data_IF_822127612595
#
_entry.id   IF_822127612595
#
_cell.length_a   1.000
_cell.length_b   1.000
_cell.length_c   1.000
_cell.angle_alpha   90.00
_cell.angle_beta   90.00
_cell.angle_gamma   90.00
#
_symmetry.space_group_name_H-M   'P 1'
#
loop_
_entity.id
_entity.type
_entity.pdbx_description
1 polymer ?
#
# COMPACT_ATOMS: atom_id res chain seq x y z
N UNK A 1 -15.40 30.87 -0.25
CA UNK A 1 -14.75 30.70 1.22
C UNK A 1 -13.77 30.03 0.71
N UNK A 2 -12.97 29.72 0.86
CA UNK A 2 -11.50 28.87 1.12
C UNK A 2 -11.57 28.07 2.16
N UNK A 3 -11.96 27.01 2.39
CA UNK A 3 -12.13 26.17 3.69
C UNK A 3 -10.94 26.52 3.91
N UNK A 4 -10.91 26.79 5.50
CA UNK A 4 -9.76 27.00 6.12
C UNK A 4 -9.45 25.64 6.56
N UNK A 5 -8.32 24.88 5.98
CA UNK A 5 -7.83 23.82 6.43
C UNK A 5 -7.38 24.24 8.13
N UNK A 6 -7.87 23.61 8.48
CA UNK A 6 -7.85 23.66 10.15
C UNK A 6 -6.41 22.46 10.47
N UNK A 7 -5.41 23.84 10.59
CA UNK A 7 -3.98 23.65 10.93
C UNK A 7 -4.22 23.38 12.15
N UNK A 8 -3.65 21.83 12.06
CA UNK A 8 -3.18 21.38 13.45
C UNK A 8 -1.77 22.09 13.93
N UNK A 9 -2.42 22.05 15.92
CA UNK A 9 -1.59 22.31 16.57
C UNK A 9 -0.36 21.68 16.58
N UNK A 10 0.72 22.13 17.05
CA UNK A 10 1.86 20.67 17.32
C UNK A 10 1.80 20.00 17.91
N UNK A 11 1.47 20.27 18.83
CA UNK A 11 0.75 18.96 19.74
C UNK A 11 -0.54 18.05 19.34
N UNK A 12 -1.63 18.83 18.52
CA UNK A 12 -2.34 18.22 17.71
C UNK A 12 -1.54 17.16 16.57
N UNK A 13 -0.52 18.12 15.92
CA UNK A 13 0.41 17.10 14.98
C UNK A 13 0.98 15.74 15.30
N UNK A 14 1.60 16.12 16.80
CA UNK A 14 2.27 14.87 17.55
C UNK A 14 1.55 13.98 17.86
N UNK A 15 0.85 14.32 18.58
CA UNK A 15 -0.71 13.70 19.16
C UNK A 15 -0.92 11.96 17.85
N UNK A 16 -1.58 12.87 16.40
CA UNK A 16 -1.32 12.13 15.61
C UNK A 16 -0.79 11.23 15.24
N UNK A 17 0.45 11.76 14.74
CA UNK A 17 1.69 11.14 14.41
C UNK A 17 2.21 9.74 15.52
N UNK A 18 2.00 10.08 17.01
CA UNK A 18 1.61 8.61 17.54
C UNK A 18 0.68 7.57 17.49
N UNK A 19 -0.65 8.66 17.66
CA UNK A 19 -1.27 7.40 17.41
C UNK A 19 -1.78 6.75 16.18
N UNK A 20 -0.60 6.90 14.67
CA UNK A 20 -0.56 6.53 13.32
C UNK A 20 0.73 5.34 13.81
N UNK A 21 1.76 5.88 14.46
CA UNK A 21 2.30 4.61 14.92
C UNK A 21 2.12 3.90 15.47
N UNK A 22 1.43 3.95 16.77
CA UNK A 22 0.66 3.16 17.40
C UNK A 22 -0.03 1.99 16.98
N UNK A 23 -1.02 2.29 15.72
CA UNK A 23 -1.54 1.55 14.72
C UNK A 23 -0.78 0.90 13.92
N UNK A 24 -0.02 1.60 13.31
CA UNK A 24 0.90 1.00 12.42
C UNK A 24 1.74 -0.05 13.03
N UNK A 25 2.37 0.06 14.40
CA UNK A 25 3.16 -1.55 15.40
C UNK A 25 2.07 -1.90 14.95
N UNK A 26 0.78 -2.07 15.98
CA UNK A 26 0.19 -3.14 15.79
C UNK A 26 -0.16 -3.57 15.15
N UNK A 27 -0.72 -3.06 13.25
CA UNK A 27 -0.31 -4.01 12.16
C UNK A 27 0.72 -4.52 12.01
N UNK A 28 1.51 -4.14 12.35
CA UNK A 28 2.77 -5.02 12.08
C UNK A 28 2.83 -6.47 12.94
N UNK A 29 3.25 -6.04 14.26
CA UNK A 29 3.07 -7.39 15.41
C UNK A 29 2.33 -8.24 14.75
N UNK A 30 0.72 -7.84 14.37
CA UNK A 30 -0.29 -8.73 14.51
C UNK A 30 -0.15 -9.51 13.11
N UNK A 31 0.54 -10.48 12.57
CA UNK A 31 0.60 -11.00 11.75
C UNK A 31 1.65 -10.61 10.36
N UNK A 32 1.75 -9.47 11.08
CA UNK A 32 2.87 -8.59 9.35
C UNK A 32 4.17 -9.32 9.77
N UNK A 33 4.74 -9.39 10.65
CA UNK A 33 6.29 -9.84 10.68
C UNK A 33 6.24 -11.35 10.02
N UNK A 34 4.95 -12.47 11.39
CA UNK A 34 5.51 -13.48 10.54
C UNK A 34 5.14 -13.89 9.07
N UNK A 35 4.00 -13.17 8.30
CA UNK A 35 4.33 -12.77 6.90
C UNK A 35 5.22 -12.59 6.01
N UNK A 36 6.04 -11.55 6.81
CA UNK A 36 7.25 -11.52 6.22
C UNK A 36 8.82 -12.53 5.93
N UNK A 37 8.60 -13.25 7.38
CA UNK A 37 9.20 -14.38 7.10
C UNK A 37 8.75 -15.51 6.47
N UNK A 38 7.69 -16.29 6.35
CA UNK A 38 7.39 -16.68 5.46
C UNK A 38 7.35 -16.36 3.63
N UNK A 39 7.14 -15.15 3.53
CA UNK A 39 7.88 -14.99 1.76
C UNK A 39 8.63 -14.91 1.86
N UNK A 40 9.74 -14.04 2.71
CA UNK A 40 10.76 -14.57 2.42
C UNK A 40 11.65 -16.21 2.16
N UNK A 41 10.93 -17.07 3.01
CA UNK A 41 11.38 -18.36 3.14
C UNK A 41 10.45 -19.01 1.83
N UNK A 42 9.34 -18.26 1.33
CA UNK A 42 9.03 -18.88 0.18
C UNK A 42 9.66 -18.52 -1.22
N UNK A 43 10.38 -17.05 -1.30
CA UNK A 43 10.97 -16.71 -2.01
C UNK A 43 11.97 -17.60 -2.24
N UNK A 44 13.02 -17.81 -1.28
CA UNK A 44 14.13 -18.37 -1.61
C UNK A 44 13.96 -19.64 -1.54
N UNK A 45 12.83 -20.44 -1.33
CA UNK A 45 12.60 -21.89 -2.04
C UNK A 45 12.29 -21.98 -3.70
N UNK A 46 11.31 -20.49 -3.90
CA UNK A 46 11.24 -20.36 -5.29
C UNK A 46 12.76 -20.18 -6.27
N UNK A 47 13.66 -19.56 -5.78
CA UNK A 47 15.34 -19.24 -5.99
C UNK A 47 15.86 -20.59 -6.17
N UNK A 48 15.81 -21.51 -5.52
CA UNK A 48 16.51 -22.93 -4.89
C UNK A 48 17.43 -22.80 -3.88
N UNK A 49 17.35 -21.75 -3.24
CA UNK A 49 18.01 -22.12 -1.52
C UNK A 49 16.92 -22.10 -0.96
N UNK A 50 17.35 -23.59 -0.65
CA UNK A 50 15.86 -24.56 0.37
C UNK A 50 16.61 -25.14 1.52
N UNK A 51 17.97 -24.46 1.84
CA UNK A 51 18.76 -25.15 2.72
C UNK A 51 19.26 -24.40 3.98
N UNK A 52 18.56 -24.39 5.38
CA UNK A 52 18.87 -23.37 6.63
C UNK A 52 20.41 -23.70 6.56
N UNK A 53 21.26 -22.49 6.58
CA UNK A 53 22.44 -22.04 7.22
C UNK A 53 23.47 -23.42 7.80
N UNK A 54 22.57 -23.77 8.93
CA UNK A 54 23.02 -24.76 10.13
C UNK A 54 23.27 -26.07 9.34
N UNK A 55 22.06 -26.46 8.91
CA UNK A 55 21.95 -27.72 7.87
C UNK A 55 23.08 -28.05 6.85
N UNK A 56 22.89 -26.77 6.08
CA UNK A 56 24.59 -26.71 4.86
C UNK A 56 25.70 -26.93 5.60
N UNK A 57 26.23 -25.57 6.67
CA UNK A 57 27.34 -26.40 7.38
C UNK A 57 27.46 -27.47 7.66
N UNK A 58 26.60 -28.13 8.46
CA UNK A 58 26.69 -29.46 9.00
C UNK A 58 27.07 -30.76 8.50
N UNK A 59 26.18 -30.36 6.69
CA UNK A 59 26.43 -31.50 5.64
C UNK A 59 27.97 -31.58 5.15
N UNK A 60 28.21 -30.28 5.35
CA UNK A 60 29.60 -29.52 5.13
C UNK A 60 30.89 -29.95 5.46
N UNK A 61 30.98 -30.27 6.66
CA UNK A 61 31.07 -30.50 7.84
C UNK A 61 31.88 -31.95 8.16
N UNK A 62 30.44 -32.74 7.32
CA UNK A 62 30.49 -34.67 7.27
C UNK A 62 30.98 -34.72 5.55
N UNK A 63 31.60 -33.48 4.76
CA UNK A 63 31.86 -33.86 3.56
C UNK A 63 30.56 -34.45 2.85
N UNK A 64 29.66 -34.10 2.47
CA UNK A 64 28.44 -33.97 2.01
C UNK A 64 27.63 -33.37 1.48
N UNK A 65 27.38 -32.94 -0.02
CA UNK A 65 27.02 -31.64 -0.83
C UNK A 65 25.90 -31.30 -0.39
N UNK A 66 25.12 -30.04 0.28
CA UNK A 66 23.71 -30.29 -0.12
C UNK A 66 23.41 -29.52 -1.58
N UNK A 67 22.66 -30.70 -2.05
CA UNK A 67 22.18 -30.72 -3.31
C UNK A 67 20.69 -30.28 -3.09
N UNK A 68 20.34 -29.70 -4.18
CA UNK A 68 19.15 -28.96 -4.22
C UNK A 68 18.50 -29.44 -5.43
N UNK A 69 17.05 -29.86 -6.03
CA UNK A 69 16.53 -30.18 -7.05
C UNK A 69 15.19 -29.33 -7.09
N UNK A 70 14.95 -28.56 -7.49
CA UNK A 70 14.27 -27.11 -7.20
C UNK A 70 13.32 -27.74 -8.57
N UNK A 71 12.02 -27.96 -7.58
CA UNK A 71 10.71 -28.05 -8.57
C UNK A 71 9.52 -27.39 -8.38
N UNK A 72 9.75 -26.59 -7.78
CA UNK A 72 8.72 -25.44 -7.13
C UNK A 72 8.83 -24.14 -8.24
N UNK A 73 10.46 -23.87 -8.85
CA UNK A 73 10.29 -23.20 -9.97
C UNK A 73 9.33 -23.21 -10.84
N UNK A 74 9.84 -24.68 -12.01
CA UNK A 74 9.13 -25.36 -12.87
C UNK A 74 7.37 -25.03 -12.57
N UNK A 75 6.77 -25.42 -11.35
CA UNK A 75 6.05 -25.76 -10.70
C UNK A 75 5.19 -24.10 -11.01
N UNK A 76 5.72 -23.17 -10.32
CA UNK A 76 5.44 -21.89 -10.56
C UNK A 76 5.60 -21.48 -11.98
N UNK A 77 6.57 -21.20 -12.39
CA UNK A 77 6.54 -20.89 -14.41
C UNK A 77 5.52 -21.37 -14.61
N UNK A 78 4.75 -23.15 -14.81
CA UNK A 78 3.75 -23.41 -15.57
C UNK A 78 2.36 -22.65 -15.27
N UNK A 79 2.16 -22.01 -14.35
CA UNK A 79 1.05 -21.11 -13.70
C UNK A 79 1.40 -19.84 -14.44
N UNK A 80 2.48 -19.18 -14.65
CA UNK A 80 2.60 -18.13 -14.70
C UNK A 80 2.53 -18.26 -16.62
N UNK A 81 2.66 -19.29 -17.18
CA UNK A 81 2.80 -19.27 -18.37
C UNK A 81 1.19 -19.07 -18.78
N UNK A 82 0.43 -20.25 -17.98
CA UNK A 82 -1.08 -20.64 -18.01
C UNK A 82 -1.83 -18.80 -18.21
N UNK A 83 -1.12 -18.59 -17.03
CA UNK A 83 -1.71 -17.21 -16.64
C UNK A 83 -1.89 -15.71 -18.17
N UNK A 84 -0.73 -15.94 -18.28
CA UNK A 84 -0.08 -15.38 -19.55
C UNK A 84 -0.45 -15.43 -20.80
N UNK A 85 -1.19 -16.60 -20.99
CA UNK A 85 -1.46 -17.34 -22.49
C UNK A 85 -3.30 -17.03 -22.45
N UNK A 86 -4.01 -17.17 -21.28
CA UNK A 86 -5.15 -16.63 -21.12
C UNK A 86 -5.62 -15.70 -20.49
N UNK A 87 -5.49 -14.51 -21.35
CA UNK A 87 -5.95 -12.79 -21.06
C UNK A 87 -7.34 -12.73 -21.26
N UNK A 88 -7.58 -12.06 -20.30
CA UNK A 88 -9.34 -12.07 -20.44
C UNK A 88 -9.34 -10.32 -20.61
N UNK A 89 -10.15 -9.73 -21.41
CA UNK A 89 -10.66 -8.00 -22.18
C UNK A 89 -11.91 -8.21 -21.23
N UNK A 90 -11.10 -6.88 -20.45
CA UNK A 90 -12.31 -6.44 -19.47
C UNK A 90 -13.31 -5.41 -20.18
N UNK A 91 -14.45 -5.53 -20.24
CA UNK A 91 -16.11 -4.89 -20.97
C UNK A 91 -16.98 -4.61 -19.60
N UNK A 92 -17.15 -3.27 -20.20
CA UNK A 92 -18.58 -2.91 -19.13
C UNK A 92 -20.07 -3.47 -20.05
N UNK A 93 -20.41 -3.39 -19.13
CA UNK A 93 -22.11 -3.44 -19.62
C UNK A 93 -23.14 -3.09 -18.83
N UNK A 94 -23.66 -2.66 -20.24
CA UNK A 94 -24.95 -1.84 -18.75
C UNK A 94 -25.77 -2.65 -18.07
N UNK A 95 -26.22 -2.16 -16.84
CA UNK A 95 -27.17 -2.99 -15.92
C UNK A 95 -28.50 -3.25 -15.92
N UNK A 96 -29.07 -1.50 -16.58
CA UNK A 96 -30.54 -1.55 -16.55
C UNK A 96 -30.62 -0.94 -17.69
N UNK A 97 -31.01 -1.93 -18.72
CA UNK A 97 -31.47 -1.04 -20.18
C UNK A 97 -31.16 0.44 -20.50
N UNK A 98 -29.71 0.15 -19.75
CA UNK A 98 -29.27 1.60 -20.03
C UNK A 98 -28.22 1.65 -21.09
N UNK A 99 -27.80 3.07 -21.37
CA UNK A 99 -27.17 3.36 -22.60
C UNK A 99 -26.07 2.55 -22.77
N UNK A 100 -25.95 1.23 -23.69
CA UNK A 100 -24.99 0.78 -24.58
C UNK A 100 -23.87 1.52 -24.99
N UNK A 101 -23.64 2.46 -25.97
CA UNK A 101 -22.84 3.64 -26.48
C UNK A 101 -22.12 3.68 -24.98
N UNK A 102 -22.50 4.06 -23.93
CA UNK A 102 -21.64 4.57 -22.57
C UNK A 102 -20.93 3.63 -22.54
N UNK A 103 -21.48 2.16 -22.14
CA UNK A 103 -20.98 1.28 -21.99
C UNK A 103 -19.92 0.65 -22.81
N UNK A 104 -19.57 0.79 -24.36
CA UNK A 104 -18.77 0.99 -25.15
C UNK A 104 -17.96 1.68 -24.89
N UNK A 105 -17.99 3.20 -24.77
CA UNK A 105 -17.21 4.57 -24.35
C UNK A 105 -16.44 3.99 -23.37
N UNK A 106 -17.13 3.39 -21.96
CA UNK A 106 -15.92 3.44 -21.10
C UNK A 106 -15.17 2.24 -21.38
N UNK A 107 -15.08 1.25 -22.03
CA UNK A 107 -14.77 -0.12 -22.31
C UNK A 107 -13.34 0.10 -22.99
N UNK A 108 -13.35 1.32 -24.05
CA UNK A 108 -12.59 2.01 -24.75
C UNK A 108 -11.82 2.95 -24.03
N UNK A 109 -12.20 3.65 -22.96
CA UNK A 109 -11.43 4.51 -21.68
C UNK A 109 -10.34 3.06 -21.17
N UNK A 110 -11.20 2.32 -20.69
CA UNK A 110 -10.53 1.55 -19.64
C UNK A 110 -9.94 1.03 -20.42
N UNK A 111 -9.41 0.24 -21.94
CA UNK A 111 -8.33 -0.21 -23.01
C UNK A 111 -7.34 0.91 -22.88
N UNK A 112 -7.60 2.33 -23.03
CA UNK A 112 -6.14 3.07 -23.38
C UNK A 112 -5.80 3.69 -21.57
N UNK A 113 -6.65 3.18 -21.00
CA UNK A 113 -5.76 3.14 -19.56
C UNK A 113 -4.41 2.15 -19.22
N UNK A 114 -5.31 0.67 -19.72
CA UNK A 114 -4.79 -0.01 -19.46
C UNK A 114 -3.42 -0.23 -20.39
N UNK A 115 -3.42 -0.07 -21.52
CA UNK A 115 -1.93 0.42 -22.69
C UNK A 115 -1.15 1.38 -22.30
N UNK A 116 -1.98 2.73 -21.69
CA UNK A 116 -1.15 3.65 -21.16
C UNK A 116 0.20 3.05 -20.12
N UNK A 117 -1.41 2.21 -19.04
CA UNK A 117 -0.42 1.86 -17.81
C UNK A 117 0.37 0.53 -18.15
N UNK A 118 0.34 -0.54 -19.14
CA UNK A 118 1.14 -1.79 -19.81
C UNK A 118 0.62 -2.56 -18.11
N UNK A 119 -0.78 -2.13 -18.21
CA UNK A 119 -1.32 -3.16 -17.03
C UNK A 119 -1.21 -4.74 -17.33
N UNK A 120 -0.92 -5.94 -18.65
CA UNK A 120 -0.53 -6.81 -18.55
C UNK A 120 0.47 -7.12 -18.07
N UNK A 121 1.74 -5.93 -17.98
CA UNK A 121 2.76 -6.49 -17.42
C UNK A 121 2.75 -6.03 -15.56
N UNK A 122 2.09 -5.16 -15.31
CA UNK A 122 1.37 -5.12 -13.71
C UNK A 122 1.09 -6.05 -13.73
N UNK A 123 -0.64 -6.94 -13.87
CA UNK A 123 -0.82 -8.02 -13.67
C UNK A 123 -0.05 -9.09 -13.59
N UNK A 124 1.02 -9.72 -14.30
CA UNK A 124 1.57 -10.54 -14.80
C UNK A 124 2.79 -10.50 -12.84
N UNK A 125 3.35 -8.81 -13.32
CA UNK A 125 3.88 -9.08 -11.76
C UNK A 125 3.21 -9.11 -10.26
N UNK A 126 1.94 -8.94 -10.63
CA UNK A 126 1.23 -8.90 -9.01
C UNK A 126 1.00 -10.41 -8.94
N UNK A 127 0.64 -11.10 -10.02
CA UNK A 127 0.74 -12.51 -9.91
C UNK A 127 1.34 -13.26 -9.48
N UNK A 128 2.25 -12.88 -9.78
CA UNK A 128 3.54 -13.75 -9.95
C UNK A 128 3.92 -13.79 -7.99
N UNK A 129 3.86 -12.43 -7.41
CA UNK A 129 3.58 -12.09 -6.23
C UNK A 129 2.81 -12.80 -5.25
N UNK A 130 2.00 -12.72 -5.87
CA UNK A 130 0.65 -13.93 -5.27
C UNK A 130 0.89 -14.85 -5.07
N UNK A 131 1.57 -15.59 -5.84
CA UNK A 131 1.90 -17.25 -5.96
C UNK A 131 3.17 -17.50 -5.18
N UNK A 132 4.26 -16.56 -5.29
CA UNK A 132 5.77 -16.37 -4.37
C UNK A 132 5.51 -16.25 -2.93
N UNK A 133 4.89 -14.97 -2.75
CA UNK A 133 5.27 -13.78 -1.72
C UNK A 133 4.14 -14.07 -1.27
N UNK A 134 4.00 -15.38 -0.36
CA UNK A 134 2.94 -16.20 0.65
C UNK A 134 1.51 -15.61 0.18
N UNK A 135 0.95 -15.60 -1.17
CA UNK A 135 -0.13 -15.48 -1.67
C UNK A 135 -0.51 -14.00 -1.19
N UNK A 136 -0.02 -13.15 -1.48
CA UNK A 136 -0.06 -11.38 -1.74
C UNK A 136 0.72 -10.94 -2.45
N UNK A 137 -0.15 -9.68 -3.22
CA UNK A 137 0.19 -8.90 -4.18
C UNK A 137 -0.65 -7.96 -4.63
N UNK A 138 -0.21 -6.41 -4.72
CA UNK A 138 -1.08 -5.59 -4.51
C UNK A 138 -0.73 -4.39 -5.68
N UNK A 139 -1.94 -4.04 -6.32
CA UNK A 139 -2.36 -2.91 -6.71
C UNK A 139 -2.31 -1.66 -6.05
N UNK A 140 -1.76 -0.57 -7.15
CA UNK A 140 -1.37 0.74 -6.43
C UNK A 140 -2.51 1.73 -7.23
N UNK A 141 -3.77 2.23 -7.21
CA UNK A 141 -4.28 3.22 -8.35
C UNK A 141 -4.60 4.30 -7.94
N UNK A 142 -3.95 5.41 -8.61
CA UNK A 142 -3.93 6.54 -8.08
C UNK A 142 -4.04 7.59 -9.32
N UNK A 143 -4.11 8.60 -9.22
CA UNK A 143 -4.16 9.80 -10.14
C UNK A 143 -2.89 10.48 -10.43
N UNK A 144 -2.56 10.01 -11.46
CA UNK A 144 -1.20 10.80 -11.27
C UNK A 144 -1.22 12.51 -12.33
N UNK A 145 -0.10 13.34 -11.72
CA UNK A 145 -0.59 15.07 -11.98
C UNK A 145 0.78 15.59 -12.46
N UNK A 146 1.83 14.70 -12.74
CA UNK A 146 2.60 14.51 -12.95
C UNK A 146 3.30 15.09 -14.19
N UNK A 147 3.01 14.59 -15.27
CA UNK A 147 2.89 14.55 -17.03
C UNK A 147 1.65 15.72 -17.27
N UNK A 148 0.35 15.71 -16.63
CA UNK A 148 -0.45 16.41 -17.45
C UNK A 148 -1.39 17.14 -16.19
N UNK A 149 -1.93 17.87 -16.36
CA UNK A 149 -2.32 18.65 -15.24
C UNK A 149 -3.77 18.13 -14.86
N UNK A 150 -4.59 17.64 -15.70
CA UNK A 150 -6.29 17.08 -15.61
C UNK A 150 -5.67 15.64 -14.78
N UNK A 151 -4.53 15.06 -14.55
CA UNK A 151 -4.33 14.32 -14.26
C UNK A 151 -4.39 12.75 -14.88
N UNK A 152 -3.76 11.49 -15.30
CA UNK A 152 -4.24 10.51 -15.94
C UNK A 152 -4.20 9.10 -14.40
N UNK A 153 -4.72 8.60 -14.81
CA UNK A 153 -5.14 6.88 -13.94
C UNK A 153 -3.92 6.18 -13.99
N UNK A 154 -3.12 5.99 -13.03
CA UNK A 154 -2.16 5.27 -12.90
C UNK A 154 -1.87 3.95 -12.43
N UNK A 155 -1.56 2.63 -12.41
CA UNK A 155 -1.89 1.64 -12.03
C UNK A 155 -0.49 1.16 -12.11
N UNK A 156 -0.15 0.66 -10.80
CA UNK A 156 1.62 0.32 -10.27
C UNK A 156 1.39 -1.37 -9.53
N UNK A 157 2.37 -2.01 -9.60
CA UNK A 157 2.60 -3.13 -8.49
C UNK A 157 3.06 -2.57 -7.26
N UNK A 158 2.68 -3.20 -6.47
CA UNK A 158 3.57 -2.64 -5.01
C UNK A 158 4.47 -3.86 -4.45
N UNK A 159 5.19 -3.61 -3.65
CA UNK A 159 5.89 -4.64 -2.66
C UNK A 159 5.09 -5.66 -2.02
N UNK A 160 4.65 -6.20 -1.50
CA UNK A 160 4.31 -7.24 -0.90
C UNK A 160 4.35 -7.31 0.24
N UNK A 161 5.96 -6.87 1.38
CA UNK A 161 6.39 -6.65 2.39
C UNK A 161 6.54 -4.94 2.42
N UNK A 162 5.91 -4.40 1.50
CA UNK A 162 5.68 -2.86 2.06
C UNK A 162 4.02 -2.51 2.24
N UNK A 163 3.00 -3.23 2.33
CA UNK A 163 1.83 -3.24 2.03
C UNK A 163 1.12 -4.13 3.47
N UNK A 164 0.80 -3.20 4.91
CA UNK A 164 0.10 -3.87 6.23
C UNK A 164 -1.55 -3.96 5.49
N UNK A 165 -1.84 -4.66 5.52
CA UNK A 165 -3.41 -4.71 5.96
C UNK A 165 -4.02 -4.80 7.71
N UNK A 166 -5.48 -4.40 7.48
CA UNK A 166 -5.88 -4.47 8.74
C UNK A 166 -5.76 -6.14 9.46
N UNK A 167 -5.20 -5.93 10.04
CA UNK A 167 -5.28 -7.22 10.94
C UNK A 167 -6.52 -7.58 11.41
N UNK A 168 -7.06 -7.18 12.14
CA UNK A 168 -9.06 -7.46 12.07
C UNK A 168 -9.64 -8.13 10.87
N UNK A 169 -9.14 -7.88 9.36
CA UNK A 169 -9.83 -8.26 8.25
C UNK A 169 -10.00 -9.83 8.09
N UNK A 170 -11.07 -10.23 7.95
CA UNK A 170 -11.72 -11.71 7.74
C UNK A 170 -11.73 -12.05 6.21
N UNK A 171 -12.34 -11.03 5.17
CA UNK A 171 -12.58 -10.66 4.17
C UNK A 171 -11.32 -10.64 2.85
N UNK A 172 -11.64 -10.58 2.12
CA UNK A 172 -10.14 -10.68 1.31
C UNK A 172 -10.72 -8.69 0.14
N UNK A 173 -12.09 -8.97 0.75
CA UNK A 173 -12.54 -7.34 -0.15
C UNK A 173 -12.26 -6.28 0.67
N UNK A 174 -10.99 -5.48 0.10
CA UNK A 174 -10.51 -4.05 0.96
C UNK A 174 -11.90 -3.03 1.65
N UNK A 175 -13.42 -3.20 0.49
CA UNK A 175 -14.21 -2.49 1.59
C UNK A 175 -14.82 -2.61 2.61
N UNK A 176 -14.33 -3.81 3.29
CA UNK A 176 -14.66 -4.40 5.01
C UNK A 176 -12.91 -4.40 5.90
N UNK A 177 -12.25 -3.45 5.00
CA UNK A 177 -11.24 -3.36 6.29
C UNK A 177 -11.45 -1.85 6.31
N UNK A 178 -10.96 -1.43 7.77
CA UNK A 178 -11.05 -0.33 8.41
C UNK A 178 -9.55 0.63 7.77
N UNK A 179 -8.66 -0.13 7.76
CA UNK A 179 -7.25 0.83 7.55
C UNK A 179 -6.38 -0.72 6.51
N UNK A 180 -5.42 0.06 5.92
CA UNK A 180 -3.95 -0.48 5.02
C UNK A 180 -3.00 0.98 5.73
N UNK A 181 -2.01 0.30 5.26
CA UNK A 181 -0.69 1.19 5.73
C UNK A 181 0.21 0.56 4.38
N UNK A 182 0.88 1.59 3.94
CA UNK A 182 2.24 1.58 2.83
C UNK A 182 3.19 1.89 3.41
N UNK A 183 4.83 1.45 3.70
CA UNK A 183 5.41 1.65 4.08
C UNK A 183 6.57 2.68 3.04
N UNK A 184 7.61 3.54 2.88
CA UNK A 184 8.33 3.44 2.18
C UNK A 184 9.50 4.03 2.82
N UNK A 185 10.90 3.92 1.88
CA UNK A 185 12.07 4.05 2.31
C UNK A 185 12.06 5.49 1.46
N UNK A 186 12.15 6.88 2.46
CA UNK A 186 12.91 8.25 1.23
C UNK A 186 13.87 8.88 2.19
N UNK A 187 14.66 9.61 1.05
CA UNK A 187 15.88 10.43 1.61
C UNK A 187 15.03 11.58 2.00
N UNK A 188 15.71 12.63 2.76
CA UNK A 188 15.63 13.77 3.32
C UNK A 188 15.10 14.86 2.00
N UNK A 189 16.23 14.68 0.91
CA UNK A 189 15.98 15.36 -0.25
C UNK A 189 14.66 15.17 -1.10
N UNK A 190 13.84 13.45 -0.95
CA UNK A 190 12.74 13.18 -1.50
C UNK A 190 11.85 13.70 -1.08
N UNK A 191 11.79 13.64 0.77
CA UNK A 191 10.80 14.30 1.64
C UNK A 191 10.75 15.63 0.90
N UNK A 192 11.88 16.79 1.32
CA UNK A 192 11.82 17.66 0.29
C UNK A 192 11.20 18.30 -0.40
N UNK A 193 11.51 17.67 -1.91
CA UNK A 193 10.91 17.39 -2.46
C UNK A 193 9.13 17.65 -2.83
N UNK A 194 8.36 16.29 -2.01
CA UNK A 194 7.33 15.89 -1.77
C UNK A 194 6.30 16.53 -1.05
N UNK A 195 7.22 16.96 0.39
CA UNK A 195 6.53 17.57 1.14
C UNK A 195 6.55 18.82 1.75
N UNK A 196 7.75 19.76 1.08
CA UNK A 196 8.53 20.96 1.03
C UNK A 196 9.70 20.87 2.48
N UNK A 197 10.32 21.79 2.19
CA UNK A 197 11.65 21.88 3.11
C UNK A 197 11.35 22.17 4.32
N UNK A 198 9.98 22.83 4.98
CA UNK A 198 9.90 22.95 6.49
C UNK A 198 9.90 21.86 7.23
N UNK A 199 9.52 20.46 6.50
CA UNK A 199 8.88 19.64 6.86
C UNK A 199 10.03 18.34 6.87
N UNK A 200 11.02 18.86 6.02
CA UNK A 200 12.33 18.29 5.84
C UNK A 200 13.40 18.66 7.10
N UNK A 201 13.56 19.76 7.45
CA UNK A 201 14.35 20.84 8.47
C UNK A 201 13.55 19.99 9.21
N UNK A 202 12.35 19.62 9.76
CA UNK A 202 11.72 19.49 11.28
C UNK A 202 12.28 17.61 11.58
N UNK A 203 12.64 17.09 10.43
CA UNK A 203 12.54 15.83 10.42
C UNK A 203 13.75 15.21 10.86
N UNK A 204 14.98 16.47 10.18
CA UNK A 204 16.39 16.63 10.66
C UNK A 204 16.74 17.18 11.76
N UNK A 205 16.23 18.16 12.35
CA UNK A 205 16.20 18.60 13.85
C UNK A 205 16.11 17.06 14.33
N UNK A 206 14.72 16.43 14.33
CA UNK A 206 14.38 15.37 15.11
C UNK A 206 15.35 14.06 15.31
N UNK A 207 15.90 13.77 13.86
CA UNK A 207 16.82 12.73 13.61
C UNK A 207 17.90 12.79 14.42
N UNK A 208 18.48 14.87 14.35
CA UNK A 208 20.11 14.47 14.94
C UNK A 208 20.26 14.85 15.95
N UNK A 209 18.67 15.01 17.06
CA UNK A 209 18.51 15.06 18.46
C UNK A 209 17.93 13.49 19.08
N UNK A 210 18.12 12.65 18.79
CA UNK A 210 18.23 11.40 18.98
C UNK A 210 17.11 10.97 19.29
N UNK A 211 15.76 11.13 19.45
CA UNK A 211 14.34 11.51 19.62
C UNK A 211 13.47 10.73 18.51
N UNK A 212 14.36 10.16 17.87
CA UNK A 212 13.57 9.45 17.03
C UNK A 212 12.83 7.83 17.03
N UNK A 213 11.55 7.43 16.72
CA UNK A 213 11.35 6.31 16.41
C UNK A 213 11.92 5.28 15.55
N UNK A 214 13.03 5.66 14.93
CA UNK A 214 13.46 5.22 13.96
C UNK A 214 14.82 4.15 14.54
N UNK A 215 14.71 4.04 15.71
CA UNK A 215 15.52 2.55 15.96
C UNK A 215 14.76 1.27 15.33
N UNK A 216 13.36 1.18 15.31
CA UNK A 216 12.35 0.02 14.85
C UNK A 216 12.77 0.01 13.44
N UNK A 217 13.06 0.67 13.10
CA UNK A 217 13.51 0.85 11.14
C UNK A 217 14.48 -0.05 10.71
N UNK A 218 15.83 -0.09 11.58
CA UNK A 218 16.75 -0.75 10.87
C UNK A 218 17.05 -2.05 11.36
N UNK A 219 15.99 -2.53 13.10
CA UNK A 219 15.51 -3.76 13.26
C UNK A 219 15.25 -4.34 12.28
N UNK A 220 14.10 -3.90 11.52
CA UNK A 220 13.04 -4.35 10.62
C UNK A 220 13.25 -4.23 9.22
N UNK A 221 14.46 -3.67 9.21
CA UNK A 221 15.08 -3.90 7.97
C UNK A 221 16.25 -4.99 7.86
N UNK A 222 16.96 -5.19 9.05
CA UNK A 222 17.53 -6.06 9.06
C UNK A 222 17.00 -7.81 9.17
N UNK A 223 15.30 -7.86 9.32
CA UNK A 223 14.65 -8.69 9.46
C UNK A 223 14.07 -8.80 7.86
N UNK A 224 14.19 -7.61 7.33
CA UNK A 224 13.79 -8.31 5.83
C UNK A 224 14.43 -8.36 4.79
N UNK A 225 15.49 -7.84 4.96
CA UNK A 225 16.68 -8.23 4.30
C UNK A 225 17.82 -8.90 4.45
N UNK A 226 17.71 -9.32 5.82
CA UNK A 226 19.14 -10.59 6.51
C UNK A 226 19.08 -12.08 6.78
N UNK A 227 19.01 -12.94 6.55
CA UNK A 227 19.84 -13.56 7.49
C UNK A 227 21.58 -12.82 6.69
N UNK A 228 21.51 -11.71 7.49
CA UNK A 228 23.18 -11.08 7.67
C UNK A 228 23.52 -11.58 9.14
N UNK A 229 24.20 -12.59 9.48
CA UNK A 229 25.03 -13.31 10.21
C UNK A 229 24.93 -12.54 11.50
N UNK A 230 24.73 -12.21 12.79
CA UNK A 230 24.88 -11.52 13.60
C UNK A 230 26.48 -11.64 13.89
N UNK A 231 27.32 -12.10 13.42
CA UNK A 231 28.56 -11.78 13.66
C UNK A 231 29.22 -11.16 11.81
N UNK A 232 28.91 -10.55 11.37
CA UNK A 232 28.67 -9.82 9.99
C UNK A 232 28.21 -8.37 10.74
N UNK A 233 29.79 -7.52 10.91
CA UNK A 233 29.27 -6.30 11.38
C UNK A 233 29.26 -5.39 10.39
N UNK A 234 28.73 -5.99 8.62
CA UNK A 234 28.16 -4.83 8.06
C UNK A 234 27.38 -3.34 8.05
N UNK A 235 26.50 -3.72 9.26
CA UNK A 235 25.90 -3.03 9.82
C UNK A 235 25.93 -2.45 11.07
N UNK A 236 26.77 -3.36 11.78
CA UNK A 236 27.10 -2.72 13.66
C UNK A 236 27.94 -1.41 13.88
N UNK A 237 27.39 -1.01 13.98
CA UNK A 237 27.23 0.61 15.09
C UNK A 237 28.74 0.93 15.48
N UNK A 238 29.37 0.82 14.44
CA UNK A 238 30.95 1.59 13.91
C UNK A 238 30.68 2.19 13.16
N UNK A 239 30.02 3.15 12.91
CA UNK A 239 30.12 4.67 11.90
C UNK A 239 31.28 5.11 12.41
N UNK A 240 32.45 4.84 12.63
CA UNK A 240 33.70 5.10 12.75
C UNK A 240 33.31 6.96 12.49
N UNK A 241 34.39 7.47 13.59
CA UNK A 241 33.83 8.80 12.79
C UNK A 241 34.81 9.49 11.76
N UNK A 242 35.45 8.60 11.03
CA UNK A 242 36.28 9.52 9.85
C UNK A 242 35.72 8.72 8.35
N UNK A 243 34.74 8.50 8.04
CA UNK A 243 33.74 8.04 7.20
C UNK A 243 32.79 9.28 6.99
N UNK A 244 33.23 10.62 6.98
CA UNK A 244 32.50 11.52 6.59
C UNK A 244 32.56 11.71 5.44
N UNK A 245 33.38 10.93 3.92
CA UNK A 245 33.42 10.88 2.76
C UNK A 245 32.48 10.49 2.12
N UNK A 246 31.20 9.61 2.60
CA UNK A 246 30.27 9.05 2.00
C UNK A 246 29.00 9.76 2.41
N UNK A 247 28.35 11.40 2.12
CA UNK A 247 27.40 11.52 2.52
C UNK A 247 26.15 10.53 3.16
N UNK A 248 26.28 10.07 4.51
CA UNK A 248 25.21 9.02 4.78
C UNK A 248 23.57 9.80 4.27
N UNK A 249 23.15 8.90 3.29
CA UNK A 249 22.14 8.96 2.99
C UNK A 249 20.99 8.26 3.96
N UNK A 250 20.77 8.66 4.63
CA UNK A 250 19.66 8.20 5.65
C UNK A 250 18.33 8.20 5.17
N UNK A 251 17.94 6.98 4.75
CA UNK A 251 16.78 7.05 4.61
C UNK A 251 16.25 6.76 5.76
N UNK A 252 14.62 7.28 5.59
CA UNK A 252 13.64 7.52 6.44
C UNK A 252 12.38 6.72 6.41
N UNK A 253 12.03 6.66 7.28
CA UNK A 253 10.73 5.49 7.29
C UNK A 253 9.33 6.17 7.18
N UNK A 254 8.81 6.65 5.55
CA UNK A 254 7.40 7.11 6.21
C UNK A 254 6.54 6.11 5.78
N UNK A 255 5.52 6.43 6.82
CA UNK A 255 4.13 5.48 6.64
C UNK A 255 3.38 6.21 6.70
N UNK A 256 2.17 6.04 5.42
CA UNK A 256 1.06 6.12 5.09
C UNK A 256 0.02 5.21 4.94
N UNK A 257 -0.55 5.83 5.78
CA UNK A 257 -2.27 4.91 6.26
C UNK A 257 -3.17 5.47 5.68
N UNK A 258 -4.19 5.01 5.10
CA UNK A 258 -5.62 5.06 4.71
C UNK A 258 -6.22 4.51 5.49
N UNK A 259 -7.44 5.13 6.04
CA UNK A 259 -8.34 4.52 7.25
C UNK A 259 -9.53 5.09 6.83
N UNK A 260 -10.57 4.15 6.99
CA UNK A 260 -12.22 4.54 7.35
C UNK A 260 -12.79 5.70 8.14
N UNK A 261 -12.80 6.27 8.19
CA UNK A 261 -13.87 7.20 9.25
C UNK A 261 -15.63 7.06 8.73
N UNK A 262 -16.65 6.90 10.04
CA UNK A 262 -17.97 7.41 9.57
C UNK A 262 -17.73 9.18 9.79
N UNK A 263 -18.22 9.42 8.41
CA UNK A 263 -18.34 11.10 8.51
C UNK A 263 -20.35 11.16 7.66
N UNK A 264 -20.82 12.88 8.36
CA UNK A 264 -21.92 12.88 8.03
C UNK A 264 -21.76 14.07 6.40
N UNK A 265 -22.08 13.28 5.69
CA UNK A 265 -22.32 13.49 3.87
C UNK A 265 -23.89 14.02 3.48
N UNK A 266 -23.53 15.30 2.85
CA UNK A 266 -24.76 15.88 2.44
C UNK A 266 -25.06 14.93 1.08
N UNK A 267 -26.21 14.55 0.55
CA UNK A 267 -26.15 14.08 -0.40
C UNK A 267 -27.88 14.72 -0.98
N UNK A 268 -27.70 14.62 -2.34
CA UNK A 268 -29.02 15.27 -3.18
C UNK A 268 -29.59 13.81 -3.63
N UNK A 269 -30.70 13.62 -3.48
CA UNK A 269 -31.68 12.80 -3.91
C UNK A 269 -32.90 13.09 -4.81
N UNK A 270 -32.58 12.53 -5.83
CA UNK A 270 -33.64 12.69 -6.85
C UNK A 270 -35.15 11.77 -6.16
N UNK A 271 -36.18 12.26 -6.32
CA UNK A 271 -37.66 11.70 -6.02
C UNK A 271 -37.90 10.78 -6.54
N UNK A 272 -37.49 11.17 -8.24
CA UNK A 272 -38.22 10.36 -9.24
C UNK A 272 -37.89 9.01 -9.72
N UNK A 273 -36.15 9.36 -9.81
CA UNK A 273 -35.41 7.89 -9.55
C UNK A 273 -34.59 7.25 -8.52
N UNK A 274 -34.90 8.08 -7.39
CA UNK A 274 -34.23 7.49 -6.27
C UNK A 274 -32.33 7.65 -6.40
N UNK A 275 -32.22 8.24 -7.47
CA UNK A 275 -30.69 8.02 -7.77
C UNK A 275 -29.91 9.34 -6.79
N UNK A 276 -28.85 8.79 -5.61
CA UNK A 276 -28.06 9.25 -5.07
C UNK A 276 -26.87 10.17 -5.37
N UNK A 277 -26.85 11.36 -5.35
CA UNK A 277 -25.50 12.33 -5.99
C UNK A 277 -24.71 12.77 -4.34
N UNK A 278 -23.30 12.77 -4.33
CA UNK A 278 -23.03 13.39 -3.12
C UNK A 278 -22.59 15.01 -3.59
N UNK A 279 -23.12 15.74 -2.40
CA UNK A 279 -23.10 17.48 -2.56
C UNK A 279 -21.13 17.54 -2.42
N UNK A 280 -20.49 19.02 -3.21
CA UNK A 280 -19.73 18.40 -3.10
C UNK A 280 -19.05 19.15 -1.81
N UNK A 281 -18.35 18.78 -1.21
CA UNK A 281 -17.74 19.54 -0.03
C UNK A 281 -17.50 20.60 0.35
N UNK A 282 -17.36 21.43 -0.98
CA UNK A 282 -17.17 23.01 -0.81
C UNK A 282 -18.08 24.15 -0.90
N UNK A 283 -19.22 23.23 -1.12
CA UNK A 283 -20.67 24.09 -0.97
C UNK A 283 -20.75 24.37 0.26
N UNK A 284 -21.28 25.64 0.61
CA UNK A 284 -22.47 26.05 1.06
C UNK A 284 -23.48 25.39 1.66
N UNK A 285 -24.06 25.58 3.54
CA UNK A 285 -25.38 24.55 2.82
C UNK A 285 -26.51 25.59 2.10
N UNK A 286 -26.44 26.91 2.25
CA UNK A 286 -26.97 27.79 1.60
C UNK A 286 -26.85 27.55 0.14
N UNK A 287 -25.93 27.19 -0.62
CA UNK A 287 -25.93 26.95 -1.91
C UNK A 287 -25.96 25.41 -2.20
N UNK A 288 -26.27 24.56 -1.13
CA UNK A 288 -26.80 23.31 -1.25
C UNK A 288 -28.32 22.97 -2.04
N UNK A 289 -29.10 24.02 -0.45
CA UNK A 289 -30.69 24.24 -0.50
C UNK A 289 -30.67 24.70 -1.56
N UNK A 290 -30.57 25.84 -2.50
CA UNK A 290 -30.37 26.31 -3.67
C UNK A 290 -30.44 25.63 -4.86
N UNK A 291 -29.87 25.07 -4.99
CA UNK A 291 -29.43 23.72 -5.78
C UNK A 291 -30.58 23.04 -5.93
N UNK A 292 -30.58 22.27 -4.77
CA UNK A 292 -31.61 21.27 -4.14
C UNK A 292 -33.20 21.73 -4.80
N UNK A 293 -33.59 22.94 -4.49
CA UNK A 293 -34.68 23.75 -4.71
C UNK A 293 -34.68 23.63 -6.61
N UNK A 294 -34.01 24.28 -7.15
CA UNK A 294 -33.63 24.26 -8.38
C UNK A 294 -34.02 23.23 -9.48
N UNK A 295 -33.81 21.78 -8.52
CA UNK A 295 -33.48 20.99 -9.73
C UNK A 295 -34.62 19.76 -8.74
N UNK A 296 -35.40 20.31 -7.94
CA UNK A 296 -36.30 19.46 -7.12
C UNK A 296 -35.89 18.15 -6.40
N UNK A 297 -34.61 18.57 -5.98
CA UNK A 297 -33.89 17.06 -5.49
C UNK A 297 -33.84 17.64 -3.69
N UNK A 298 -34.73 16.10 -3.17
CA UNK A 298 -34.51 16.24 -1.66
C UNK A 298 -32.75 16.28 -0.94
N UNK A 299 -32.03 17.22 -0.16
CA UNK A 299 -30.66 17.21 0.28
C UNK A 299 -31.41 16.72 1.29
N UNK A 300 -30.75 15.24 1.71
CA UNK A 300 -30.64 14.33 2.91
C UNK A 300 -29.10 14.27 3.25
N UNK A 301 -28.95 14.07 4.84
CA UNK A 301 -27.98 14.30 5.37
C UNK A 301 -28.08 12.78 6.14
N UNK A 302 -26.64 11.93 5.64
CA UNK A 302 -26.33 10.09 5.94
C UNK A 302 -24.94 10.39 6.35
N UNK A 303 -25.38 9.23 7.45
CA UNK A 303 -23.37 8.56 7.68
C UNK A 303 -23.01 7.83 6.97
N UNK A 304 -21.61 7.98 6.04
CA UNK A 304 -20.97 7.48 5.13
C UNK A 304 -19.82 7.59 5.42
N UNK A 305 -19.13 6.29 5.49
CA UNK A 305 -17.68 5.81 5.69
C UNK A 305 -16.65 6.38 4.57
N UNK A 306 -15.73 7.62 4.92
CA UNK A 306 -14.74 7.90 4.00
C UNK A 306 -13.93 7.83 4.24
N UNK A 307 -12.37 7.72 3.26
CA UNK A 307 -11.28 7.31 3.77
C UNK A 307 -10.34 8.62 4.06
N UNK A 308 -10.18 8.92 5.02
CA UNK A 308 -8.97 9.86 4.86
C UNK A 308 -7.43 9.08 5.41
N UNK A 309 -6.60 10.02 4.57
CA UNK A 309 -5.09 9.55 4.35
C UNK A 309 -4.02 10.76 4.74
N UNK A 310 -3.33 9.38 5.61
CA UNK A 310 -2.55 10.58 6.83
C UNK A 310 -1.16 9.89 6.31
N UNK A 311 0.36 10.73 6.27
CA UNK A 311 1.05 10.09 5.70
C UNK A 311 2.26 10.67 6.91
N UNK A 312 2.67 10.06 7.90
CA UNK A 312 3.92 10.69 8.82
C UNK A 312 5.34 10.13 8.39
N UNK A 313 6.06 10.68 8.62
CA UNK A 313 7.69 10.70 9.03
C UNK A 313 7.94 10.45 10.37
N UNK A 314 8.04 9.63 11.05
CA UNK A 314 8.38 9.37 13.08
C UNK A 314 7.56 10.38 13.50
N UNK A 315 7.69 11.68 14.54
CA UNK A 315 7.07 12.42 14.56
C UNK A 315 6.11 13.69 14.18
N UNK A 316 6.22 13.68 12.80
CA UNK A 316 6.03 14.41 11.68
C UNK A 316 5.08 13.97 11.17
N UNK A 317 3.96 14.88 11.08
CA UNK A 317 2.48 14.75 10.22
C UNK A 317 3.11 15.09 8.61
N UNK A 318 3.70 14.51 7.58
CA UNK A 318 3.60 15.12 6.21
C UNK A 318 2.51 15.74 5.43
N UNK A 319 1.54 14.50 5.38
CA UNK A 319 0.29 14.52 4.39
C UNK A 319 -0.77 14.38 5.51
N UNK A 320 -1.95 15.34 5.69
CA UNK A 320 -3.14 14.62 6.16
C UNK A 320 -4.45 15.16 5.87
N UNK A 321 -5.61 14.63 4.98
CA UNK A 321 -6.33 15.15 4.33
C UNK A 321 -7.18 13.74 4.13
N UNK A 322 -8.53 14.13 3.92
CA UNK A 322 -9.55 13.73 3.20
C UNK A 322 -9.19 12.72 1.53
N UNK A 323 -9.04 11.30 1.81
CA UNK A 323 -9.00 10.86 0.36
C UNK A 323 -9.66 11.44 -1.10
N UNK A 324 -9.55 11.67 -1.97
CA UNK A 324 -10.41 12.26 -3.14
C UNK A 324 -10.96 11.01 -3.19
N UNK A 325 -10.59 9.03 -3.12
CA UNK A 325 -11.19 8.27 -3.58
C UNK A 325 -12.08 8.09 -2.65
N UNK A 326 -12.79 7.04 -3.05
CA UNK A 326 -14.45 6.85 -2.56
C UNK A 326 -13.74 5.33 -1.61
N UNK A 327 -12.38 4.62 -1.80
CA UNK A 327 -11.95 3.18 -1.21
C UNK A 327 -10.48 3.56 -0.86
N UNK A 328 -9.97 2.76 -0.79
CA UNK A 328 -8.33 2.36 -0.89
C UNK A 328 -7.76 2.26 -2.09
N UNK A 329 -6.76 3.13 -2.20
CA UNK A 329 -5.81 3.00 -3.90
C UNK A 329 -4.75 1.81 -3.92
N UNK A 330 -5.11 1.01 -2.41
CA UNK A 330 -4.58 -0.52 -2.49
C UNK A 330 -5.73 -1.30 -3.15
N UNK A 331 -5.49 -2.06 -4.17
CA UNK A 331 -6.61 -3.29 -4.46
C UNK A 331 -5.39 -4.45 -4.36
N UNK A 332 -5.69 -5.41 -3.31
CA UNK A 332 -5.51 -6.56 -2.74
C UNK A 332 -5.18 -7.85 -4.14
N UNK A 333 -4.47 -8.57 -4.48
CA UNK A 333 -4.73 -9.84 -5.11
C UNK A 333 -4.40 -11.15 -4.23
N UNK A 334 -5.11 -12.08 -3.81
CA UNK A 334 -4.77 -13.18 -2.84
C UNK A 334 -4.65 -14.45 -3.76
N UNK A 335 -3.79 -14.71 -4.11
CA UNK A 335 -3.93 -16.47 -4.84
C UNK A 335 -4.85 -17.46 -3.89
N UNK A 336 -4.83 -17.57 -2.67
CA UNK A 336 -5.60 -18.24 -1.77
C UNK A 336 -5.77 -17.46 -0.29
N UNK A 337 -7.13 -17.59 0.06
CA UNK A 337 -7.76 -16.59 0.73
C UNK A 337 -8.45 -17.68 1.98
N UNK A 338 -8.15 -17.84 2.79
CA UNK A 338 -9.04 -18.76 3.97
C UNK A 338 -9.49 -17.82 5.65
N UNK A 339 -10.39 -17.61 6.10
CA UNK A 339 -10.57 -16.83 7.18
C UNK A 339 -9.85 -15.82 7.95
N UNK A 340 -9.76 -14.64 7.04
CA UNK A 340 -8.52 -13.87 7.33
C UNK A 340 -6.90 -14.38 6.73
N UNK A 341 -6.39 -15.26 6.53
CA UNK A 341 -4.94 -15.74 6.04
C UNK A 341 -5.45 -15.93 4.89
N UNK A 342 -4.37 -14.82 4.00
CA UNK A 342 -4.02 -15.71 2.75
C UNK A 342 -2.54 -16.52 2.59
N UNK A 343 -2.71 -17.18 1.67
CA UNK A 343 -0.97 -17.96 1.41
C UNK A 343 -1.02 -18.32 0.22
N UNK A 344 0.01 -18.37 -0.93
CA UNK A 344 0.52 -18.90 -1.77
C UNK A 344 0.89 -20.33 -2.02
N UNK A 345 0.70 -20.58 -3.16
CA UNK A 345 1.34 -21.75 -4.33
C UNK A 345 2.69 -22.64 -3.20
N UNK A 346 3.77 -21.86 -2.99
CA UNK A 346 4.96 -21.95 -2.73
C UNK A 346 4.66 -22.34 -1.35
N UNK A 347 4.05 -21.88 -0.26
CA UNK A 347 3.84 -22.44 0.72
C UNK A 347 3.27 -23.70 1.08
N UNK A 348 2.46 -23.82 0.11
CA UNK A 348 1.85 -25.19 0.06
C UNK A 348 2.88 -26.29 -0.60
N UNK A 349 3.87 -25.82 -1.08
CA UNK A 349 4.65 -27.03 -1.69
C UNK A 349 6.10 -27.14 -0.79
N UNK A 350 5.86 -26.36 0.54
CA UNK A 350 6.98 -26.21 1.61
C UNK A 350 6.69 -27.46 2.69
N UNK A 351 5.49 -28.06 2.71
CA UNK A 351 4.92 -29.20 3.52
C UNK A 351 5.46 -30.20 2.88
#
# INVERSE_FOLDING_TARGET
MKKQKVRLTPAEEQHLASCQWDRYVRARDHGHLEYIHMAKKCDDFYRGDQWDMEDQDALEAEGRPALTINTVLPTVNTILGEQSSRRADIRFKPRRGGDQALADTLTKVFMQIADNNKLDWVEQQVFSDGLIMDGRGYFDVRMDFTDHVEGEVRITAKDPLDILIDPDAKEADPKTWNEVFETKWMTLDEIEEAYGAKKAEQLQFIAENGNSFGRDSIEFEEQRYGDLDPGDDLFGSTISPDEEEYGNIRALRVVERQYKIMSRVKCFVDPDTGDQRECPDAWSESKAKKFAKQYNLNLISKMKRKVRWTVTCDQVVLHDNWSPYNDFTVVPFFAYFRRGNPFGVVRNLLS
#
